data_IF_515745617011
#
_entry.id   IF_515745617011
#
_cell.length_a   1.000
_cell.length_b   1.000
_cell.length_c   1.000
_cell.angle_alpha   90.00
_cell.angle_beta   90.00
_cell.angle_gamma   90.00
#
_symmetry.space_group_name_H-M   'P 1'
#
loop_
_entity.id
_entity.type
_entity.pdbx_description
1 polymer ?
#
# COMPACT_ATOMS: atom_id res chain seq x y z
N UNK A 1 2.66 -20.32 47.65
CA UNK A 1 3.11 -20.06 46.35
C UNK A 1 2.94 -18.47 46.24
N UNK A 2 3.61 -17.56 45.44
CA UNK A 2 3.81 -15.93 45.53
C UNK A 2 3.02 -15.95 43.70
N UNK A 3 1.61 -15.25 44.11
CA UNK A 3 0.93 -14.57 42.54
C UNK A 3 2.60 -13.49 42.52
N UNK A 4 2.91 -13.85 41.51
CA UNK A 4 3.31 -12.42 40.45
C UNK A 4 2.11 -11.95 40.26
N UNK A 5 1.86 -10.49 40.29
CA UNK A 5 0.94 -9.62 39.48
C UNK A 5 1.46 -8.88 38.42
N UNK A 6 0.71 -9.54 36.84
CA UNK A 6 1.28 -9.21 35.97
C UNK A 6 1.10 -7.70 36.26
N UNK A 7 2.31 -6.93 35.86
CA UNK A 7 2.06 -4.87 35.92
C UNK A 7 1.55 -4.89 34.71
N UNK A 8 0.35 -4.11 34.15
CA UNK A 8 -0.32 -4.44 33.21
C UNK A 8 0.03 -2.53 32.77
N UNK A 9 0.48 -2.30 31.79
CA UNK A 9 1.17 -0.56 31.00
C UNK A 9 -0.02 0.40 31.96
N UNK A 10 -1.20 0.01 31.70
CA UNK A 10 -2.17 0.72 31.78
C UNK A 10 -2.57 1.28 33.66
N UNK A 11 -1.38 0.45 34.43
CA UNK A 11 -1.57 1.03 35.80
C UNK A 11 -0.68 2.46 35.77
N UNK A 12 -1.09 3.33 36.49
CA UNK A 12 -0.98 4.96 35.87
C UNK A 12 -1.37 6.25 35.07
N UNK A 13 -2.09 5.60 34.00
CA UNK A 13 -2.24 6.85 33.38
C UNK A 13 -3.55 7.71 34.31
N UNK A 14 -3.35 8.89 34.16
CA UNK A 14 -4.83 9.54 35.09
C UNK A 14 -5.61 9.86 34.25
N UNK A 15 -6.42 8.67 33.90
CA UNK A 15 -7.57 8.96 32.83
C UNK A 15 -8.51 9.61 34.02
N UNK A 16 -9.53 10.42 33.75
CA UNK A 16 -10.51 10.87 33.45
C UNK A 16 -11.61 10.06 33.38
N UNK A 17 -12.66 9.65 33.99
CA UNK A 17 -13.72 8.56 33.72
C UNK A 17 -14.62 9.89 32.86
N UNK A 18 -15.51 9.84 31.95
CA UNK A 18 -16.36 10.03 31.12
C UNK A 18 -15.94 11.41 30.75
N UNK A 19 -14.35 12.19 30.45
CA UNK A 19 -14.22 13.04 29.78
C UNK A 19 -14.52 13.40 28.04
N UNK A 20 -15.43 12.22 27.90
CA UNK A 20 -16.03 12.21 26.12
C UNK A 20 -17.06 11.71 26.44
N UNK A 21 -18.14 13.05 25.98
CA UNK A 21 -19.43 12.75 25.97
C UNK A 21 -19.66 12.50 24.01
N UNK A 22 -20.14 10.84 23.76
CA UNK A 22 -20.22 10.22 22.54
C UNK A 22 -21.53 11.14 21.77
N UNK A 23 -20.72 11.40 20.52
CA UNK A 23 -21.76 12.77 19.74
C UNK A 23 -22.78 11.92 19.53
N UNK A 24 -23.21 10.55 19.40
CA UNK A 24 -24.63 9.80 19.20
C UNK A 24 -24.47 8.54 19.76
N UNK A 25 -25.88 8.39 20.29
CA UNK A 25 -26.08 7.13 21.34
C UNK A 25 -25.55 5.49 20.48
N UNK A 26 -25.44 5.20 21.14
CA UNK A 26 -25.10 3.69 20.64
C UNK A 26 -26.23 3.25 20.29
N UNK A 27 -26.50 2.61 18.88
CA UNK A 27 -27.98 1.48 18.39
C UNK A 27 -27.32 0.21 18.87
N UNK A 28 -27.97 -0.73 18.94
CA UNK A 28 -27.46 -2.19 18.86
C UNK A 28 -27.96 -2.67 17.42
N UNK A 29 -28.72 -1.85 16.79
CA UNK A 29 -29.15 -2.00 15.28
C UNK A 29 -27.83 -2.01 13.74
N UNK A 30 -27.20 -2.22 14.30
CA UNK A 30 -25.94 -2.17 12.57
C UNK A 30 -25.38 -4.03 12.89
N UNK A 31 -26.50 -5.04 12.65
CA UNK A 31 -26.41 -6.04 12.02
C UNK A 31 -27.33 -6.13 11.02
N UNK A 32 -26.40 -6.24 9.70
CA UNK A 32 -27.00 -6.43 8.43
C UNK A 32 -27.51 -5.32 7.93
N UNK A 33 -26.84 -4.55 7.21
CA UNK A 33 -27.47 -4.19 5.39
C UNK A 33 -28.94 -3.90 4.98
N UNK A 34 -29.58 -2.62 5.11
CA UNK A 34 -30.23 -2.95 4.12
C UNK A 34 -30.22 -1.31 3.84
N UNK A 35 -30.55 -1.48 1.83
CA UNK A 35 -30.44 0.00 1.25
C UNK A 35 -31.03 1.13 1.72
N UNK A 36 -30.66 2.44 1.86
CA UNK A 36 -30.91 3.97 1.73
C UNK A 36 -30.28 4.81 0.51
N UNK A 37 -30.77 4.31 -0.77
CA UNK A 37 -31.00 5.07 -1.86
C UNK A 37 -31.01 6.46 -1.86
N UNK A 38 -30.51 7.16 -1.42
CA UNK A 38 -30.35 8.75 -1.29
C UNK A 38 -29.98 9.65 -1.80
N UNK A 39 -30.34 10.54 -2.66
CA UNK A 39 -29.68 11.00 -3.73
C UNK A 39 -28.60 12.11 -3.41
N UNK A 40 -27.12 11.85 -3.63
CA UNK A 40 -26.03 12.45 -3.51
C UNK A 40 -26.04 13.49 -4.23
N UNK A 41 -26.71 15.23 -3.91
CA UNK A 41 -26.42 15.78 -5.04
C UNK A 41 -24.94 16.15 -5.44
N UNK A 42 -24.50 16.49 -6.48
CA UNK A 42 -23.63 16.62 -7.11
C UNK A 42 -22.85 18.26 -6.48
N UNK A 43 -22.72 18.15 -5.44
CA UNK A 43 -21.85 18.99 -4.75
C UNK A 43 -20.41 18.80 -4.80
N UNK A 44 -19.87 19.47 -6.08
CA UNK A 44 -18.19 19.23 -6.31
C UNK A 44 -17.11 19.76 -4.97
N UNK A 45 -16.79 18.66 -4.06
CA UNK A 45 -15.96 18.59 -3.33
C UNK A 45 -14.72 18.94 -3.73
N UNK A 46 -14.24 19.86 -3.63
CA UNK A 46 -12.56 20.35 -3.69
C UNK A 46 -12.21 19.41 -3.29
N UNK A 47 -11.62 18.37 -2.59
CA UNK A 47 -10.73 17.43 -2.09
C UNK A 47 -9.41 18.18 -2.26
N UNK A 48 -9.30 19.12 -1.15
CA UNK A 48 -7.69 19.99 -1.16
C UNK A 48 -6.63 18.48 -1.06
N UNK A 49 -5.93 18.73 -2.38
CA UNK A 49 -4.88 17.18 -2.25
C UNK A 49 -4.13 17.79 -0.89
N UNK A 50 -4.27 16.97 -0.30
CA UNK A 50 -3.53 16.33 1.20
C UNK A 50 -2.08 16.16 -0.11
N UNK A 51 -1.18 16.91 0.82
CA UNK A 51 -0.12 16.62 0.52
C UNK A 51 0.57 15.28 0.39
N UNK A 52 0.09 14.34 0.23
CA UNK A 52 0.50 13.17 0.58
C UNK A 52 2.37 13.06 0.77
N UNK A 53 2.36 12.47 2.27
CA UNK A 53 3.70 12.85 2.46
C UNK A 53 4.69 11.52 1.28
N UNK A 54 5.31 11.78 0.51
CA UNK A 54 6.20 10.87 -0.24
C UNK A 54 6.90 9.65 1.03
N UNK A 55 6.55 8.70 0.59
CA UNK A 55 7.30 7.74 1.45
C UNK A 55 8.18 7.46 0.36
N UNK A 56 9.69 7.65 0.98
CA UNK A 56 11.27 7.49 0.31
C UNK A 56 11.11 6.37 -0.63
N UNK A 57 10.53 5.49 0.06
CA UNK A 57 10.72 3.78 -1.10
C UNK A 57 9.93 3.04 -1.93
N UNK A 58 9.40 4.57 -2.22
CA UNK A 58 8.01 4.81 -3.35
C UNK A 58 8.18 6.13 -4.54
N UNK A 59 9.52 5.58 -5.30
CA UNK A 59 9.82 7.06 -6.16
C UNK A 59 8.95 7.32 -7.23
N UNK A 60 8.44 5.86 -7.79
CA UNK A 60 7.64 6.12 -9.67
C UNK A 60 6.44 4.92 -9.10
N UNK A 61 5.59 5.10 -9.51
CA UNK A 61 4.44 4.27 -9.73
C UNK A 61 4.11 3.86 -11.19
N UNK A 62 4.48 2.29 -11.51
CA UNK A 62 3.92 2.18 -13.03
C UNK A 62 2.27 1.61 -13.03
N UNK A 63 1.85 2.41 -13.64
CA UNK A 63 0.42 1.59 -13.72
C UNK A 63 0.55 0.78 -15.29
N UNK A 64 -0.63 -0.22 -14.58
CA UNK A 64 -0.28 -1.75 -15.68
C UNK A 64 -1.77 -1.73 -15.66
N UNK A 65 -1.61 -2.86 -16.39
CA UNK A 65 -3.59 -3.34 -17.52
C UNK A 65 -3.80 -4.15 -15.88
N UNK A 66 -5.25 -4.57 -16.24
CA UNK A 66 -5.91 -5.66 -15.16
C UNK A 66 -5.12 -6.96 -15.18
N UNK A 67 -5.04 -7.29 -16.50
CA UNK A 67 -4.38 -8.86 -17.08
C UNK A 67 -3.24 -8.88 -16.58
N UNK A 68 -2.06 -7.33 -16.79
CA UNK A 68 -0.87 -7.86 -16.17
C UNK A 68 -0.50 -7.55 -14.66
N UNK A 69 -1.45 -7.07 -14.01
CA UNK A 69 -1.81 -6.84 -12.41
C UNK A 69 -1.64 -8.50 -11.67
N UNK A 70 -2.74 -9.15 -12.91
CA UNK A 70 -3.43 -10.71 -12.17
C UNK A 70 -1.69 -11.19 -12.23
N UNK A 71 -1.34 -11.79 -13.62
CA UNK A 71 -0.18 -12.14 -13.65
C UNK A 71 0.96 -11.99 -13.03
N UNK A 72 1.11 -11.05 -12.60
CA UNK A 72 2.52 -10.31 -11.85
C UNK A 72 1.97 -11.18 -9.93
N UNK A 73 0.81 -10.55 -9.87
CA UNK A 73 0.62 -11.48 -8.40
C UNK A 73 0.20 -12.56 -8.60
N UNK A 74 0.09 -13.07 -9.35
CA UNK A 74 0.65 -14.77 -9.75
C UNK A 74 1.96 -15.26 -9.28
N UNK A 75 2.79 -14.63 -10.17
CA UNK A 75 4.31 -14.55 -10.56
C UNK A 75 4.68 -14.78 -8.50
N UNK A 76 4.46 -13.52 -8.33
CA UNK A 76 4.85 -13.13 -6.66
C UNK A 76 4.27 -14.27 -5.79
N UNK A 77 3.13 -15.00 -6.16
CA UNK A 77 2.96 -16.09 -5.34
C UNK A 77 3.60 -16.96 -5.69
N UNK A 78 3.92 -17.33 -6.41
CA UNK A 78 5.19 -18.57 -6.67
C UNK A 78 6.45 -18.80 -6.37
N UNK A 79 7.18 -17.01 -6.51
CA UNK A 79 8.74 -16.91 -6.35
C UNK A 79 8.46 -16.26 -4.55
N UNK A 80 7.58 -16.33 -4.29
CA UNK A 80 7.62 -15.53 -2.45
C UNK A 80 8.07 -14.77 -2.35
N UNK A 81 7.85 -13.56 -3.57
CA UNK A 81 8.44 -12.25 -3.53
C UNK A 81 7.47 -11.39 -2.12
N UNK A 82 7.93 -10.22 -1.66
CA UNK A 82 7.27 -9.42 -0.95
C UNK A 82 6.60 -8.29 -2.00
N UNK A 83 7.43 -7.64 -3.31
CA UNK A 83 7.27 -6.20 -3.60
C UNK A 83 7.09 -6.39 -5.33
N UNK A 84 6.46 -6.08 -6.07
CA UNK A 84 6.54 -6.02 -7.21
C UNK A 84 7.53 -6.20 -7.95
N UNK A 85 8.52 -4.53 -7.66
CA UNK A 85 9.66 -4.22 -8.49
C UNK A 85 10.50 -5.55 -8.53
N UNK A 86 10.80 -6.11 -7.16
CA UNK A 86 11.36 -7.10 -7.55
C UNK A 86 11.29 -8.50 -8.14
N UNK A 87 10.01 -8.46 -8.72
CA UNK A 87 9.29 -9.28 -10.20
C UNK A 87 9.87 -8.81 -11.25
N UNK A 88 9.89 -7.52 -11.18
CA UNK A 88 10.42 -6.74 -12.54
C UNK A 88 11.45 -6.75 -13.02
N UNK A 89 13.15 -6.26 -11.75
CA UNK A 89 13.79 -6.79 -11.59
C UNK A 89 14.27 -8.17 -12.92
N UNK A 90 13.55 -9.21 -11.69
CA UNK A 90 13.97 -10.67 -12.25
C UNK A 90 13.43 -10.71 -13.57
N UNK A 91 12.71 -10.68 -14.14
CA UNK A 91 11.71 -10.43 -15.60
C UNK A 91 12.65 -9.21 -16.32
N UNK A 92 13.27 -8.15 -16.11
CA UNK A 92 14.49 -7.88 -17.12
C UNK A 92 15.34 -8.32 -16.80
N UNK A 93 16.21 -8.65 -16.25
CA UNK A 93 17.48 -9.88 -16.10
C UNK A 93 17.11 -10.88 -17.03
N UNK A 94 16.02 -11.93 -16.64
CA UNK A 94 15.73 -12.82 -17.47
C UNK A 94 15.37 -12.54 -19.19
N UNK A 95 14.82 -11.47 -19.10
CA UNK A 95 14.80 -11.21 -20.71
C UNK A 95 16.32 -10.72 -21.54
N UNK A 96 17.01 -9.99 -20.65
CA UNK A 96 18.45 -9.29 -20.55
C UNK A 96 19.32 -10.50 -21.44
N UNK A 97 19.06 -11.38 -21.20
CA UNK A 97 20.07 -12.79 -21.29
C UNK A 97 19.27 -13.26 -22.69
N UNK A 98 18.79 -13.14 -22.87
CA UNK A 98 17.48 -13.58 -24.36
C UNK A 98 18.12 -12.80 -25.39
N UNK A 99 18.34 -11.50 -25.19
CA UNK A 99 18.75 -10.81 -26.39
C UNK A 99 19.92 -10.90 -27.17
N UNK A 100 19.87 -10.42 -28.45
CA UNK A 100 21.05 -10.34 -28.87
C UNK A 100 22.08 -9.93 -28.29
N UNK A 101 23.50 -9.99 -28.84
CA UNK A 101 24.85 -9.19 -28.13
C UNK A 101 24.47 -7.32 -28.79
N UNK A 102 24.05 -7.27 -30.06
CA UNK A 102 23.75 -5.55 -30.00
C UNK A 102 22.84 -5.22 -29.55
N UNK A 103 21.72 -5.70 -29.00
CA UNK A 103 20.43 -5.09 -28.47
C UNK A 103 20.92 -5.16 -27.04
N UNK A 104 22.07 -5.79 -26.17
CA UNK A 104 22.47 -6.39 -24.96
C UNK A 104 23.33 -4.96 -24.76
N UNK A 105 24.01 -4.70 -25.81
CA UNK A 105 24.96 -3.63 -25.88
C UNK A 105 24.40 -2.38 -25.40
N UNK A 106 23.30 -1.96 -26.82
CA UNK A 106 22.41 -0.83 -26.65
C UNK A 106 21.44 -0.71 -25.66
N UNK A 107 21.41 -1.46 -24.89
CA UNK A 107 20.31 -1.66 -23.74
C UNK A 107 21.74 -0.98 -22.46
N UNK A 108 22.91 -1.93 -22.23
CA UNK A 108 23.93 -1.16 -21.60
C UNK A 108 23.92 0.09 -21.49
N UNK A 109 24.29 0.43 -22.77
CA UNK A 109 24.62 2.31 -22.95
C UNK A 109 23.08 3.05 -22.43
N UNK A 110 22.01 2.50 -22.71
CA UNK A 110 21.28 3.34 -22.37
C UNK A 110 21.06 3.85 -21.39
N UNK A 111 21.25 2.18 -19.91
CA UNK A 111 21.26 2.67 -18.58
C UNK A 111 22.46 3.35 -17.86
N UNK A 112 23.41 3.16 -18.62
CA UNK A 112 24.90 3.65 -18.06
C UNK A 112 24.96 5.16 -18.70
N UNK A 113 23.82 5.78 -18.97
CA UNK A 113 24.16 7.26 -19.52
C UNK A 113 23.64 8.02 -18.96
N UNK A 114 22.69 7.69 -17.61
CA UNK A 114 22.21 8.87 -16.79
C UNK A 114 23.01 8.73 -15.45
N UNK A 115 24.28 8.58 -14.86
CA UNK A 115 24.85 8.59 -13.72
C UNK A 115 25.80 9.66 -13.72
N UNK A 116 26.00 10.81 -14.40
CA UNK A 116 26.63 11.79 -14.83
C UNK A 116 25.50 13.21 -14.36
N UNK A 117 24.64 13.31 -13.71
CA UNK A 117 24.13 14.59 -12.66
C UNK A 117 23.78 14.62 -11.45
#
# INVERSE_FOLDING_TARGET
MMSEEKKSVLRGMNRKPGNFEPAQPYTKSSSKEENIVEKIDNKVITQERSQKKEFKNQQQQIKVSASIKEELNALKSITKTKFDYEIIELLIDSYTQHLTPMQRRKFKTMTMSDDEE
#
